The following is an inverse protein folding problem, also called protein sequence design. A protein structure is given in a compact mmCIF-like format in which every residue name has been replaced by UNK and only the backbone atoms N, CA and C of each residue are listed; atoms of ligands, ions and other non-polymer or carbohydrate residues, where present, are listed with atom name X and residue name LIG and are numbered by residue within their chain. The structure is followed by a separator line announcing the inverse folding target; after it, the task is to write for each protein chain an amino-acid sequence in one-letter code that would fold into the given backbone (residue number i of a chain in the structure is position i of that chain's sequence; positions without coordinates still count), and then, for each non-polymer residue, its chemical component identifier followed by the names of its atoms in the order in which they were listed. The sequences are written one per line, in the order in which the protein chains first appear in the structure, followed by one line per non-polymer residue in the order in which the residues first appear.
data_IF_496817107360
#
_entry.id   IF_496817107360
#
_cell.length_a   1.000
_cell.length_b   1.000
_cell.length_c   1.000
_cell.angle_alpha   90.00
_cell.angle_beta   90.00
_cell.angle_gamma   90.00
#
_symmetry.space_group_name_H-M   'P 1'
#
loop_
_entity.id
_entity.type
_entity.pdbx_description
1 polymer ?
#
# COMPACT_ATOMS: atom_id res chain seq x y z
N UNK A 1 -39.28 5.87 -39.60
CA UNK A 1 -39.04 6.13 -38.21
C UNK A 1 -39.12 5.42 -37.12
N UNK A 2 -38.88 3.87 -37.03
CA UNK A 2 -38.98 2.97 -36.27
C UNK A 2 -38.00 2.17 -35.25
N UNK A 3 -36.54 2.61 -35.95
CA UNK A 3 -35.78 2.24 -35.86
C UNK A 3 -34.45 3.16 -34.36
N UNK A 4 -34.96 4.16 -34.10
CA UNK A 4 -33.95 4.77 -33.13
C UNK A 4 -34.57 4.22 -31.54
N UNK A 5 -35.82 4.48 -31.54
CA UNK A 5 -35.75 3.98 -30.28
C UNK A 5 -35.73 2.70 -29.44
N UNK A 6 -34.57 1.81 -29.65
CA UNK A 6 -34.15 0.89 -29.59
C UNK A 6 -32.68 1.37 -29.26
N UNK A 7 -31.99 2.10 -29.78
CA UNK A 7 -30.98 2.23 -29.07
C UNK A 7 -30.80 3.24 -27.74
N UNK A 8 -31.66 4.00 -27.61
CA UNK A 8 -31.73 4.43 -26.54
C UNK A 8 -31.84 3.82 -24.97
N UNK A 9 -32.48 2.69 -25.00
CA UNK A 9 -32.95 1.53 -24.07
C UNK A 9 -32.03 0.83 -23.99
N UNK A 10 -30.79 0.34 -24.82
CA UNK A 10 -29.52 -0.65 -24.24
C UNK A 10 -28.87 0.40 -24.04
N UNK A 11 -28.66 1.78 -24.38
CA UNK A 11 -27.39 3.11 -23.75
C UNK A 11 -27.97 3.46 -22.11
N UNK A 12 -29.33 2.98 -21.62
CA UNK A 12 -29.86 3.19 -20.24
C UNK A 12 -29.38 1.86 -19.92
N UNK A 13 -29.43 0.86 -20.49
CA UNK A 13 -28.86 -0.57 -19.63
C UNK A 13 -27.44 -0.28 -18.93
N UNK A 14 -26.74 -0.08 -19.51
CA UNK A 14 -25.75 0.14 -18.85
C UNK A 14 -25.19 0.90 -17.81
N UNK A 15 -26.21 1.82 -17.63
CA UNK A 15 -26.19 2.98 -16.04
C UNK A 15 -26.16 2.07 -15.20
N UNK A 16 -26.83 1.01 -15.26
CA UNK A 16 -27.93 0.60 -13.83
C UNK A 16 -27.13 -0.63 -13.19
N UNK A 17 -25.40 -0.74 -13.80
CA UNK A 17 -24.52 -1.55 -12.73
C UNK A 17 -23.47 -0.74 -12.17
N UNK A 18 -23.72 0.37 -11.58
CA UNK A 18 -22.74 0.67 -11.02
C UNK A 18 -23.95 0.77 -9.37
N UNK A 19 -23.99 -0.09 -9.15
CA UNK A 19 -24.10 -0.26 -7.87
C UNK A 19 -22.84 -0.65 -6.58
N UNK A 20 -22.67 0.56 -5.86
CA UNK A 20 -22.36 1.03 -4.71
C UNK A 20 -21.22 -0.60 -4.55
N UNK A 21 -20.53 -1.84 -4.54
CA UNK A 21 -20.66 -2.46 -3.92
C UNK A 21 -19.90 -2.56 -2.66
N UNK A 22 -20.91 -2.85 -1.62
CA UNK A 22 -20.56 -2.89 -0.11
C UNK A 22 -19.84 -4.42 0.12
N UNK A 23 -18.78 -3.97 1.21
CA UNK A 23 -17.68 -5.09 1.63
C UNK A 23 -18.66 -5.54 3.10
N UNK A 24 -18.18 -6.23 3.34
CA UNK A 24 -18.46 -6.82 4.85
C UNK A 24 -17.87 -8.45 5.03
N UNK A 25 -17.31 -8.83 6.29
CA UNK A 25 -17.19 -9.61 6.83
C UNK A 25 -15.55 -9.48 6.46
N UNK A 26 -14.84 -8.05 6.93
CA UNK A 26 -13.70 -7.90 7.10
C UNK A 26 -13.29 -7.72 8.39
N UNK A 27 -11.78 -8.39 8.43
CA UNK A 27 -11.35 -8.92 9.89
C UNK A 27 -10.10 -7.83 9.95
N UNK A 28 -9.70 -7.00 11.37
CA UNK A 28 -8.85 -6.07 11.43
C UNK A 28 -7.49 -6.24 12.58
N UNK A 29 -6.20 -5.77 11.82
CA UNK A 29 -5.56 -5.75 13.41
C UNK A 29 -5.78 -4.30 13.53
N UNK A 30 -5.83 -4.12 14.64
CA UNK A 30 -5.94 -2.49 14.84
C UNK A 30 -4.74 -1.80 14.67
N UNK A 31 -3.58 -2.41 15.21
CA UNK A 31 -2.33 -1.57 15.57
C UNK A 31 -1.15 -3.13 15.27
N UNK A 32 -0.01 -2.40 15.50
CA UNK A 32 1.31 -3.76 15.48
C UNK A 32 1.15 -4.91 16.53
N UNK A 33 1.29 -4.05 17.82
CA UNK A 33 0.87 -5.15 18.42
C UNK A 33 -0.09 -6.28 18.46
N UNK A 34 -1.32 -5.92 17.78
CA UNK A 34 -2.36 -6.65 17.88
C UNK A 34 -1.96 -7.89 16.86
N UNK A 35 -1.21 -7.66 15.60
CA UNK A 35 -0.56 -8.62 14.81
C UNK A 35 0.29 -9.08 15.30
N UNK A 36 1.36 -8.93 16.18
CA UNK A 36 2.16 -9.60 17.03
C UNK A 36 1.52 -10.70 17.80
N UNK A 37 0.56 -10.34 18.12
CA UNK A 37 -0.05 -10.70 19.10
C UNK A 37 -1.30 -12.15 18.72
N UNK A 38 -1.12 -12.08 17.25
CA UNK A 38 -2.53 -12.21 16.63
C UNK A 38 -4.28 -12.56 16.76
N UNK A 39 -3.84 -11.08 17.26
CA UNK A 39 -5.37 -10.69 17.93
C UNK A 39 -6.46 -10.44 17.07
N UNK A 40 -6.65 -11.18 16.18
CA UNK A 40 -7.54 -10.68 14.83
C UNK A 40 -9.16 -9.84 14.97
N UNK A 41 -9.54 -8.91 15.13
CA UNK A 41 -10.83 -8.46 15.48
C UNK A 41 -12.03 -8.83 14.47
N UNK A 42 -13.14 -8.84 14.64
CA UNK A 42 -14.05 -9.14 13.76
C UNK A 42 -15.28 -8.15 13.90
N UNK A 43 -15.79 -6.97 13.52
CA UNK A 43 -16.55 -6.63 13.83
C UNK A 43 -17.76 -6.70 12.89
N UNK A 44 -18.81 -6.74 13.26
CA UNK A 44 -20.00 -6.56 12.16
C UNK A 44 -20.39 -4.75 11.48
N UNK A 45 -19.00 -4.87 10.55
CA UNK A 45 -19.09 -3.54 9.82
C UNK A 45 -19.28 -3.59 8.58
N UNK A 46 -19.54 -2.57 7.56
CA UNK A 46 -19.44 -2.79 6.27
C UNK A 46 -18.99 -1.19 5.73
N UNK A 47 -18.52 -1.36 4.29
CA UNK A 47 -18.06 -0.06 3.93
C UNK A 47 -18.48 0.11 2.09
N UNK A 48 -18.29 0.84 1.41
CA UNK A 48 -18.61 0.99 0.35
C UNK A 48 -17.78 1.31 -0.66
N UNK A 49 -17.78 0.44 -1.83
CA UNK A 49 -16.24 0.30 -2.49
C UNK A 49 -16.30 1.77 -4.01
N UNK A 50 -15.39 2.10 -3.42
CA UNK A 50 -15.13 3.73 -4.66
C UNK A 50 -14.77 3.10 -5.80
N UNK A 51 -13.41 2.26 -5.54
CA UNK A 51 -12.86 1.76 -6.76
C UNK A 51 -12.42 0.82 -5.89
N UNK A 52 -11.00 -0.17 -6.36
CA UNK A 52 -10.67 -0.93 -6.36
C UNK A 52 -10.16 -2.02 -7.58
N UNK A 53 -8.81 -2.45 -7.75
CA UNK A 53 -8.05 -3.86 -8.50
C UNK A 53 -7.86 -4.63 -7.31
N UNK A 54 -6.75 -5.68 -8.16
CA UNK A 54 -6.07 -6.79 -7.68
C UNK A 54 -5.25 -6.04 -6.48
N UNK A 55 -4.73 -4.89 -6.29
CA UNK A 55 -3.55 -4.31 -5.74
C UNK A 55 -3.97 -3.40 -4.41
N UNK A 56 -5.42 -3.12 -4.81
CA UNK A 56 -6.23 -2.30 -3.68
C UNK A 56 -7.65 -2.28 -3.66
N UNK A 57 -8.34 -1.67 -2.18
CA UNK A 57 -9.65 -1.10 -2.03
C UNK A 57 -9.14 -0.35 -1.94
N UNK A 58 -10.29 0.98 -2.51
CA UNK A 58 -10.74 1.81 -1.79
C UNK A 58 -11.74 2.47 -1.43
N UNK A 59 -12.37 2.75 -0.37
CA UNK A 59 -13.17 2.76 0.46
C UNK A 59 -14.32 3.76 0.72
N UNK A 60 -15.46 3.88 1.53
CA UNK A 60 -16.10 5.12 2.39
C UNK A 60 -15.48 4.47 3.36
N UNK A 61 -16.15 5.23 4.79
CA UNK A 61 -15.48 4.90 6.26
C UNK A 61 -15.96 3.87 6.55
N UNK A 62 -16.01 2.74 7.31
CA UNK A 62 -16.33 1.82 7.55
C UNK A 62 -17.81 2.64 8.63
N UNK A 63 -18.79 1.40 9.11
CA UNK A 63 -20.05 1.71 9.29
C UNK A 63 -20.75 0.58 9.88
N UNK A 64 -21.11 0.41 11.40
CA UNK A 64 -21.75 -0.29 11.83
C UNK A 64 -22.97 -0.58 11.65
N UNK A 65 -23.07 -2.35 11.02
CA UNK A 65 -24.27 -2.63 10.01
C UNK A 65 -25.33 -2.42 11.24
N UNK A 66 -25.81 -2.68 12.47
CA UNK A 66 -26.81 -2.27 13.10
C UNK A 66 -27.44 -1.29 12.99
N UNK A 67 -26.53 -0.14 13.43
CA UNK A 67 -26.76 1.18 13.52
C UNK A 67 -26.50 2.49 12.77
N UNK A 68 -26.13 2.30 11.74
CA UNK A 68 -24.89 2.81 11.06
C UNK A 68 -23.99 3.77 11.06
N UNK A 69 -23.81 3.91 12.53
CA UNK A 69 -22.94 4.34 12.97
C UNK A 69 -21.35 4.69 12.78
N UNK A 70 -20.89 5.30 12.64
CA UNK A 70 -19.13 5.49 11.75
C UNK A 70 -18.17 4.62 12.96
N UNK A 71 -17.50 3.25 12.36
CA UNK A 71 -16.94 2.82 13.26
C UNK A 71 -15.64 3.10 13.38
N UNK A 72 -15.42 4.25 14.56
CA UNK A 72 -13.80 4.68 14.69
C UNK A 72 -12.38 4.06 14.60
N UNK A 73 -13.11 3.06 15.62
CA UNK A 73 -11.92 1.95 15.41
C UNK A 73 -11.22 1.03 14.22
N UNK A 74 -12.12 0.51 13.23
CA UNK A 74 -11.69 0.30 11.81
C UNK A 74 -11.31 0.94 11.11
N UNK A 75 -12.12 2.43 10.75
CA UNK A 75 -11.61 3.34 10.24
C UNK A 75 -9.95 4.11 10.45
N UNK A 76 -9.57 3.25 11.81
CA UNK A 76 -8.10 3.09 12.30
C UNK A 76 -7.03 2.34 11.68
N UNK A 77 -8.05 1.19 11.31
CA UNK A 77 -7.54 -0.74 11.55
C UNK A 77 -5.56 -0.16 10.79
N UNK A 78 -4.87 -0.90 11.31
CA UNK A 78 -3.38 -0.52 11.00
C UNK A 78 -3.30 -1.68 9.37
N UNK A 79 -3.74 -2.62 9.77
CA UNK A 79 -4.24 -3.83 8.78
C UNK A 79 -5.55 -4.46 8.50
N UNK A 80 -6.27 -4.96 7.40
CA UNK A 80 -7.60 -5.30 7.23
C UNK A 80 -7.45 -7.14 6.44
N UNK A 81 -7.21 -7.86 6.97
CA UNK A 81 -7.98 -9.06 6.33
C UNK A 81 -9.22 -9.10 5.58
N UNK A 82 -9.02 -9.06 4.40
CA UNK A 82 -10.76 -9.66 3.81
C UNK A 82 -10.63 -10.09 2.59
N UNK A 83 -11.30 -11.64 2.78
CA UNK A 83 -10.78 -12.69 1.91
C UNK A 83 -9.78 -13.43 2.11
N UNK A 84 -9.25 -14.21 1.20
CA UNK A 84 -7.64 -14.69 1.43
C UNK A 84 -6.44 -13.90 1.47
N UNK A 85 -6.79 -12.23 1.35
CA UNK A 85 -5.47 -11.51 1.34
C UNK A 85 -5.31 -10.44 2.54
N UNK A 86 -4.44 -10.15 2.67
CA UNK A 86 -4.08 -8.90 3.91
C UNK A 86 -3.80 -7.81 3.32
N UNK A 87 -4.39 -7.16 3.89
CA UNK A 87 -4.00 -5.11 3.41
C UNK A 87 -3.85 -3.95 4.17
N UNK A 88 -2.69 -3.82 3.88
CA UNK A 88 -2.49 -2.63 4.46
C UNK A 88 -2.63 -1.35 4.03
N UNK A 89 -3.73 -0.62 5.63
CA UNK A 89 -3.93 0.82 5.36
C UNK A 89 -2.78 2.01 4.98
N UNK A 90 -3.37 2.54 3.93
CA UNK A 90 -2.56 3.69 3.06
C UNK A 90 -2.50 4.91 3.62
N UNK A 91 -2.95 5.43 5.11
CA UNK A 91 -3.31 6.07 6.55
C UNK A 91 -1.79 5.87 6.74
N UNK A 92 -0.83 4.85 7.01
CA UNK A 92 0.32 4.89 7.72
C UNK A 92 1.35 4.26 6.16
N UNK A 93 1.32 5.05 5.33
CA UNK A 93 1.95 5.17 4.02
C UNK A 93 2.89 6.38 4.18
N UNK A 94 4.26 6.49 4.58
CA UNK A 94 5.03 7.42 4.06
C UNK A 94 4.73 8.30 2.56
N UNK A 95 5.00 9.62 2.55
CA UNK A 95 4.87 10.39 1.91
C UNK A 95 3.33 10.22 0.61
N UNK A 96 3.12 8.53 0.12
CA UNK A 96 2.28 8.15 -0.31
C UNK A 96 0.74 8.01 0.15
N UNK A 97 0.75 8.83 1.20
CA UNK A 97 -0.72 8.30 2.16
C UNK A 97 -1.90 8.36 1.57
N UNK A 98 -3.04 7.68 1.82
CA UNK A 98 -4.76 7.93 1.22
C UNK A 98 -5.54 7.28 2.43
N UNK A 99 -6.24 8.45 2.61
CA UNK A 99 -7.21 7.74 4.23
C UNK A 99 -7.99 6.90 3.81
N UNK A 100 -8.66 6.86 3.07
CA UNK A 100 -9.16 5.72 2.47
C UNK A 100 -9.28 4.66 1.52
N UNK A 101 -7.76 4.31 1.31
CA UNK A 101 -7.69 3.05 0.82
C UNK A 101 -6.67 1.68 1.60
N UNK A 102 -6.89 1.14 1.05
CA UNK A 102 -6.11 -0.23 1.50
C UNK A 102 -5.75 -0.98 0.73
N UNK A 103 -4.18 -1.18 0.46
CA UNK A 103 -3.58 -1.39 -0.62
C UNK A 103 -2.92 -3.16 -0.26
N UNK A 104 -3.11 -4.16 -1.31
CA UNK A 104 -2.72 -5.60 -0.95
C UNK A 104 -1.14 -5.76 -0.39
N UNK A 105 -1.00 -6.24 0.97
CA UNK A 105 0.24 -6.98 1.01
C UNK A 105 1.18 -8.18 -0.03
N UNK A 106 1.75 -7.42 -1.03
CA UNK A 106 2.34 -8.62 -2.23
C UNK A 106 3.21 -9.76 -1.36
N UNK A 107 3.88 -9.09 -0.44
CA UNK A 107 4.84 -9.98 0.33
C UNK A 107 4.76 -9.92 1.86
N UNK A 108 4.38 -11.40 2.25
CA UNK A 108 3.96 -11.08 4.01
C UNK A 108 5.07 -12.30 4.16
N UNK A 109 6.38 -11.69 5.42
CA UNK A 109 7.42 -12.29 5.93
C UNK A 109 7.43 -12.45 6.99
N UNK A 110 8.32 -12.73 7.60
CA UNK A 110 8.73 -12.43 8.97
C UNK A 110 9.01 -11.45 9.81
N UNK A 111 9.74 -10.33 9.04
CA UNK A 111 10.21 -9.27 9.38
C UNK A 111 10.06 -8.15 8.37
N UNK A 112 9.36 -8.04 7.21
CA UNK A 112 9.23 -7.40 6.53
C UNK A 112 7.44 -7.56 5.87
N UNK A 113 6.83 -6.89 5.78
CA UNK A 113 5.96 -6.50 4.65
C UNK A 113 6.10 -5.59 3.27
N UNK A 114 6.53 -6.15 2.22
CA UNK A 114 6.25 -5.58 0.93
C UNK A 114 5.09 -5.46 0.35
N UNK A 115 4.62 -4.04 -0.07
CA UNK A 115 3.72 -3.45 -0.71
C UNK A 115 4.34 -2.60 -1.97
N UNK A 116 3.74 -2.76 -3.27
CA UNK A 116 4.18 -2.31 -4.17
C UNK A 116 2.90 -2.13 -5.34
N UNK A 117 2.89 -0.86 -5.57
CA UNK A 117 1.71 -0.25 -6.58
C UNK A 117 2.29 0.16 -7.85
N UNK A 118 1.73 -0.03 -9.12
CA UNK A 118 2.00 0.33 -10.25
C UNK A 118 1.43 1.64 -10.60
N UNK A 119 2.64 2.43 -10.41
CA UNK A 119 2.21 4.02 -10.59
C UNK A 119 0.94 4.62 -11.59
N UNK A 120 0.73 4.10 -12.60
CA UNK A 120 -0.48 4.30 -14.13
C UNK A 120 -1.65 3.41 -13.58
N UNK A 121 -1.62 1.98 -13.12
CA UNK A 121 -3.10 1.03 -13.00
C UNK A 121 -3.14 1.10 -11.45
N UNK A 122 -2.44 2.08 -10.57
CA UNK A 122 -2.72 2.07 -8.90
C UNK A 122 -2.86 3.27 -8.49
N UNK A 123 -2.92 4.22 -9.37
CA UNK A 123 -2.83 5.74 -9.55
C UNK A 123 -3.86 6.20 -8.14
N UNK A 124 -4.70 5.67 -7.86
CA UNK A 124 -6.03 6.02 -7.24
C UNK A 124 -5.89 5.65 -5.35
N UNK A 125 -4.51 5.02 -5.56
CA UNK A 125 -4.34 4.17 -4.00
C UNK A 125 -2.65 5.26 -3.89
N UNK A 126 -2.05 5.43 -4.54
CA UNK A 126 -1.00 6.47 -4.44
C UNK A 126 -1.65 7.78 -4.46
N UNK A 127 -1.85 8.81 -3.48
CA UNK A 127 -1.95 10.06 -3.37
C UNK A 127 -0.67 10.64 -3.75
N UNK A 128 -1.02 11.99 -4.08
CA UNK A 128 -0.57 12.89 -4.69
C UNK A 128 1.00 12.84 -4.11
N UNK A 129 2.07 12.64 -4.48
CA UNK A 129 3.50 12.90 -3.36
C UNK A 129 3.64 13.89 -2.93
N UNK A 130 3.52 14.04 -1.20
CA UNK A 130 3.85 14.98 -0.66
C UNK A 130 4.79 15.07 -0.28
N UNK A 131 6.37 16.06 -0.85
CA UNK A 131 7.36 15.82 -0.50
C UNK A 131 7.91 16.67 0.61
N UNK A 132 6.95 16.35 1.56
CA UNK A 132 7.13 17.33 3.36
C UNK A 132 8.54 16.58 3.57
N UNK A 133 9.56 17.27 3.27
CA UNK A 133 10.76 17.14 4.07
C UNK A 133 12.14 17.03 3.09
N UNK A 134 12.01 17.66 1.99
CA UNK A 134 13.51 18.17 1.23
C UNK A 134 14.45 18.60 2.17
N UNK A 135 14.99 17.81 3.23
CA UNK A 135 15.84 17.88 4.02
C UNK A 135 17.27 17.58 3.03
N UNK A 136 18.27 19.24 2.68
CA UNK A 136 19.37 19.51 2.68
C UNK A 136 20.02 19.13 2.93
N UNK A 137 19.91 17.52 3.87
CA UNK A 137 21.42 16.82 4.66
C UNK A 137 21.78 15.44 4.05
N UNK A 138 22.38 15.21 3.56
CA UNK A 138 23.23 13.65 3.14
C UNK A 138 24.18 13.89 2.22
N UNK A 139 24.76 14.70 1.99
CA UNK A 139 25.91 14.97 0.83
C UNK A 139 26.67 14.63 1.68
N UNK A 140 27.16 12.52 1.28
CA UNK A 140 28.41 12.14 1.24
C UNK A 140 28.93 10.79 1.42
N UNK A 141 27.50 9.93 1.01
CA UNK A 141 27.27 8.49 0.94
C UNK A 141 27.15 8.53 -0.56
N UNK A 142 28.04 8.95 -1.40
CA UNK A 142 27.93 8.41 -2.73
C UNK A 142 27.63 9.19 -3.75
N UNK A 143 28.49 10.47 -4.43
CA UNK A 143 28.42 11.55 -5.08
C UNK A 143 28.44 11.01 -7.12
N UNK A 144 27.56 10.04 -6.78
CA UNK A 144 27.06 9.71 -8.19
C UNK A 144 25.64 8.90 -7.94
N UNK A 145 24.73 9.05 -7.19
CA UNK A 145 23.69 7.77 -6.89
C UNK A 145 22.52 9.14 -7.19
N UNK A 146 21.58 8.63 -7.87
CA UNK A 146 20.11 9.60 -8.29
C UNK A 146 19.20 9.19 -7.23
N UNK A 147 18.51 10.13 -6.32
CA UNK A 147 17.55 9.68 -5.16
C UNK A 147 16.36 9.21 -6.13
N UNK A 148 15.91 7.53 -5.82
CA UNK A 148 14.85 7.13 -6.74
C UNK A 148 13.42 7.07 -5.51
N UNK A 149 12.49 7.41 -5.67
CA UNK A 149 11.28 7.05 -5.28
C UNK A 149 10.14 6.01 -6.13
N UNK A 150 10.62 5.54 -7.09
CA UNK A 150 10.18 4.42 -8.18
C UNK A 150 10.93 3.59 -8.58
N UNK A 151 10.28 2.75 -8.78
CA UNK A 151 11.06 1.50 -9.27
C UNK A 151 10.65 0.76 -10.25
N UNK A 152 11.41 0.31 -11.57
CA UNK A 152 11.03 0.16 -12.60
C UNK A 152 10.94 -1.80 -12.63
N UNK A 153 10.09 -2.21 -12.81
CA UNK A 153 10.00 -3.82 -12.82
C UNK A 153 11.00 -3.76 -14.34
N UNK A 154 10.92 -5.51 -14.72
CA UNK A 154 12.10 -5.86 -15.65
C UNK A 154 11.32 -5.48 -16.97
N UNK A 155 10.02 -5.21 -17.16
CA UNK A 155 9.24 -4.78 -18.26
C UNK A 155 8.86 -3.41 -18.69
N UNK A 156 9.37 -2.68 -17.42
CA UNK A 156 9.76 -1.16 -17.82
C UNK A 156 8.28 -0.57 -17.24
N UNK A 157 7.59 -1.43 -16.11
CA UNK A 157 6.52 -0.53 -16.09
C UNK A 157 6.70 0.08 -14.30
N UNK A 158 6.73 1.03 -13.68
CA UNK A 158 7.06 1.87 -12.64
C UNK A 158 6.09 1.70 -11.17
N UNK A 159 6.51 1.46 -10.43
CA UNK A 159 5.97 1.56 -9.18
C UNK A 159 6.31 2.42 -8.01
N UNK A 160 5.76 2.61 -6.69
CA UNK A 160 5.92 2.79 -5.80
C UNK A 160 6.11 1.35 -4.82
N UNK A 161 6.91 1.34 -3.98
CA UNK A 161 7.10 0.50 -2.89
C UNK A 161 7.32 0.58 -1.78
N UNK A 162 6.90 0.28 -1.02
CA UNK A 162 6.44 0.79 0.77
C UNK A 162 7.18 -0.56 1.21
N UNK A 163 8.09 -0.40 1.96
CA UNK A 163 8.58 -1.65 3.14
C UNK A 163 8.01 -1.41 4.48
N UNK A 164 7.01 -2.28 5.03
CA UNK A 164 6.57 -2.46 6.92
C UNK A 164 7.41 -2.99 7.50
N UNK A 165 8.29 -2.94 8.48
CA UNK A 165 8.96 -3.42 9.18
C UNK A 165 7.91 -3.88 10.55
N UNK A 166 7.80 -5.50 10.21
CA UNK A 166 6.85 -6.44 11.61
C UNK A 166 7.52 -6.71 12.33
N UNK A 167 8.54 -6.57 12.86
CA UNK A 167 9.59 -7.06 13.92
C UNK A 167 9.91 -5.93 14.55
N UNK A 168 9.92 -4.74 14.35
CA UNK A 168 10.06 -3.55 15.21
C UNK A 168 9.41 -2.63 14.30
N UNK A 169 8.15 -2.02 15.38
CA UNK A 169 7.89 -0.36 14.96
C UNK A 169 8.75 0.19 15.04
N UNK A 170 8.88 0.88 13.35
CA UNK A 170 9.42 2.49 13.60
C UNK A 170 8.66 3.69 13.59
N UNK A 171 7.60 3.75 14.89
CA UNK A 171 7.26 4.77 15.20
C UNK A 171 7.90 5.25 16.30
N UNK A 172 8.14 6.07 15.75
CA UNK A 172 9.11 6.50 16.96
C UNK A 172 8.67 8.19 17.33
N UNK A 173 7.38 8.73 16.98
CA UNK A 173 7.20 10.07 17.34
C UNK A 173 5.57 10.24 17.80
N UNK A 174 4.63 9.17 16.69
CA UNK A 174 3.75 9.09 17.36
C UNK A 174 3.11 8.29 18.03
N UNK A 175 1.91 8.36 19.29
CA UNK A 175 1.51 7.73 20.01
C UNK A 175 0.78 5.65 19.47
N UNK A 176 0.71 6.36 18.36
CA UNK A 176 -0.58 5.14 17.74
C UNK A 176 0.70 3.98 17.44
N UNK A 177 -0.04 2.76 17.71
CA UNK A 177 0.50 1.45 17.84
C UNK A 177 0.50 0.83 16.17
N UNK A 178 1.74 1.48 15.70
CA UNK A 178 1.97 0.72 14.40
C UNK A 178 3.15 0.70 13.64
N UNK A 179 3.35 -0.05 12.60
CA UNK A 179 4.60 0.10 11.93
C UNK A 179 4.27 1.28 10.84
N UNK A 180 4.90 2.25 10.26
CA UNK A 180 5.15 3.02 8.82
C UNK A 180 5.35 2.04 7.65
N UNK A 181 4.62 2.06 6.77
CA UNK A 181 5.01 1.63 5.20
C UNK A 181 5.87 2.98 4.77
N UNK A 182 7.50 3.10 4.90
CA UNK A 182 8.36 3.46 4.10
C UNK A 182 8.28 3.27 2.90
N UNK A 183 8.66 4.55 2.23
CA UNK A 183 8.94 4.46 1.15
C UNK A 183 10.02 4.19 0.52
N UNK A 184 10.12 2.42 0.15
CA UNK A 184 11.34 2.36 -0.27
C UNK A 184 12.41 2.95 -1.61
N UNK A 185 13.43 3.71 -1.02
CA UNK A 185 13.97 5.25 -1.82
C UNK A 185 15.66 4.47 -1.96
N UNK A 186 16.60 4.72 -2.68
CA UNK A 186 17.91 4.32 -3.33
C UNK A 186 18.92 4.45 -1.62
N UNK A 187 18.44 5.11 -0.85
CA UNK A 187 18.99 5.50 0.59
C UNK A 187 18.44 4.12 1.29
N UNK A 188 17.37 3.87 1.33
CA UNK A 188 17.24 2.78 2.44
C UNK A 188 17.50 1.55 1.67
N UNK A 189 17.01 0.99 -0.14
CA UNK A 189 18.10 0.18 -0.43
C UNK A 189 19.53 -0.09 -0.12
N UNK A 190 20.37 0.88 -0.28
CA UNK A 190 21.72 1.17 0.44
C UNK A 190 21.71 0.62 2.08
N UNK A 191 21.36 0.99 2.30
CA UNK A 191 21.17 0.98 4.07
C UNK A 191 20.64 -0.32 4.79
N UNK A 192 19.84 -1.12 3.82
CA UNK A 192 19.14 -2.56 3.78
C UNK A 192 20.60 -3.97 3.19
N UNK A 193 21.07 -3.15 2.44
CA UNK A 193 22.37 -3.86 1.23
C UNK A 193 23.98 -3.66 2.63
N UNK A 194 23.88 -2.82 3.71
CA UNK A 194 25.04 -2.52 3.64
C UNK A 194 26.18 -2.05 3.00
N UNK A 195 25.50 -0.93 2.12
CA UNK A 195 26.24 -0.39 0.83
C UNK A 195 27.11 -1.51 0.19
N UNK A 196 26.14 -2.46 -0.25
CA UNK A 196 26.93 -3.99 -0.65
C UNK A 196 27.26 -3.03 -1.78
N UNK A 197 28.53 -3.49 -2.72
CA UNK A 197 29.02 -2.30 -3.68
C UNK A 197 28.66 -2.72 -4.81
N UNK A 198 27.52 -3.98 -5.53
CA UNK A 198 27.58 -4.56 -6.56
C UNK A 198 26.08 -3.86 -6.37
N UNK A 199 25.56 -3.81 -5.50
CA UNK A 199 24.09 -2.73 -5.25
C UNK A 199 24.11 -1.98 -5.54
N UNK A 200 25.32 -1.00 -5.17
CA UNK A 200 25.74 0.47 -5.95
C UNK A 200 25.70 0.32 -6.91
N UNK A 201 26.46 -0.39 -7.63
CA UNK A 201 26.74 -0.40 -9.00
C UNK A 201 25.63 -0.77 -9.98
N UNK A 202 24.86 -1.58 -9.93
CA UNK A 202 23.28 -1.58 -10.48
C UNK A 202 22.32 -0.63 -10.34
N UNK A 203 22.28 0.49 -8.98
CA UNK A 203 21.72 1.42 -8.50
C UNK A 203 22.15 2.67 -9.55
N UNK A 204 23.31 2.67 -10.00
CA UNK A 204 24.21 3.82 -10.54
C UNK A 204 23.75 4.01 -12.03
N UNK A 205 23.60 2.42 -12.28
CA UNK A 205 23.61 1.87 -14.06
C UNK A 205 21.63 2.19 -14.05
N UNK A 206 21.18 2.17 -13.76
CA UNK A 206 19.70 1.97 -13.68
C UNK A 206 19.35 -0.04 -13.91
N UNK A 207 20.17 -0.60 -13.56
CA UNK A 207 20.01 -1.75 -13.57
C UNK A 207 19.35 -2.54 -11.98
N UNK A 208 18.94 -1.85 -11.34
CA UNK A 208 18.46 -2.31 -10.14
C UNK A 208 16.57 -2.28 -10.28
N UNK A 209 15.76 -3.07 -10.04
CA UNK A 209 14.30 -3.45 -10.67
C UNK A 209 13.76 -3.43 -9.47
N UNK A 210 12.59 -3.83 -9.41
CA UNK A 210 11.30 -4.07 -8.61
C UNK A 210 11.88 -5.82 -8.03
N UNK A 211 11.75 -6.05 -8.93
CA UNK A 211 12.28 -8.02 -8.51
C UNK A 211 13.57 -7.65 -7.87
N UNK A 212 14.62 -6.78 -8.07
CA UNK A 212 15.89 -7.06 -6.89
C UNK A 212 15.59 -6.84 -5.48
N UNK A 213 14.28 -6.04 -5.33
CA UNK A 213 14.11 -5.59 -3.91
C UNK A 213 12.78 -6.53 -3.64
N UNK A 214 12.62 -7.19 -4.58
CA UNK A 214 11.36 -8.25 -3.70
C UNK A 214 12.25 -9.32 -3.44
N UNK A 215 13.46 -10.03 -4.19
CA UNK A 215 14.62 -10.82 -3.97
C UNK A 215 15.34 -10.32 -2.61
N UNK A 216 15.75 -9.38 -2.25
CA UNK A 216 16.15 -8.48 -1.07
C UNK A 216 15.03 -8.85 0.12
N UNK A 217 14.31 -8.40 -0.20
CA UNK A 217 13.05 -8.86 0.63
C UNK A 217 13.00 -10.11 1.42
N UNK A 218 13.12 -11.18 0.13
CA UNK A 218 12.41 -12.49 0.83
C UNK A 218 13.79 -12.77 1.35
N UNK A 219 15.28 -12.94 0.68
CA UNK A 219 16.49 -12.88 1.63
C UNK A 219 16.24 -12.56 3.18
N UNK A 220 16.11 -11.21 3.45
CA UNK A 220 15.93 -10.64 4.32
C UNK A 220 14.72 -11.71 5.51
N UNK A 221 13.19 -11.63 5.08
CA UNK A 221 12.69 -12.41 5.71
C UNK A 221 12.90 -14.45 5.67
N UNK A 222 13.77 -14.43 5.18
CA UNK A 222 14.12 -16.12 5.23
C UNK A 222 15.35 -16.15 6.18
N UNK A 223 15.98 -15.09 6.82
CA UNK A 223 16.68 -15.15 7.86
C UNK A 223 16.60 -15.81 8.99
#
# INVERSE_FOLDING_TARGET
MRKLSFLFVLAISHFYLSQNQRITGMEFYYGFSDYKKDSLAKPSVYAEVKSQNEDYIKISPFRYTDTDKKAKKENRAWLMKYQDNLYFSMTYAAYIYSFDTFARVNVIGKKYFLVYLDEVKDKKAISYNNPYGGGLLGGALNAGLTPKFAWKDKKGNSYKVLLIDIEKSNNTSDKRDVSFGLVVDTKLIVKLTDNDPEVISKLKTNQYYLEDIIDLVNKENNK
#
